data_IF_390116832967
#
_entry.id   IF_390116832967
#
_cell.length_a   1.000
_cell.length_b   1.000
_cell.length_c   1.000
_cell.angle_alpha   90.00
_cell.angle_beta   90.00
_cell.angle_gamma   90.00
#
_symmetry.space_group_name_H-M   'P 1'
#
loop_
_entity.id
_entity.type
_entity.pdbx_description
1 polymer ?
#
# COMPACT_ATOMS: atom_id res chain seq x y z
N UNK A 1 1.61 5.85 -6.27
CA UNK A 1 2.06 7.54 -6.29
C UNK A 1 3.50 7.12 -6.67
N UNK A 2 3.79 8.62 -7.21
CA UNK A 2 5.41 8.58 -7.66
C UNK A 2 6.50 8.22 -6.45
N UNK A 3 5.89 9.21 -5.27
CA UNK A 3 6.38 8.96 -3.71
C UNK A 3 6.87 7.43 -3.29
N UNK A 4 5.48 6.58 -3.77
CA UNK A 4 5.57 5.01 -3.63
C UNK A 4 6.21 4.45 -4.56
N UNK A 5 6.30 4.67 -5.45
CA UNK A 5 7.44 3.62 -6.92
C UNK A 5 8.63 4.31 -5.77
N UNK A 6 9.03 5.44 -5.69
CA UNK A 6 10.34 5.81 -4.87
C UNK A 6 10.59 5.15 -3.85
N UNK A 7 9.64 4.93 -2.68
CA UNK A 7 9.70 3.84 -1.53
C UNK A 7 9.89 2.52 -1.96
N UNK A 8 9.23 1.90 -2.80
CA UNK A 8 9.62 0.55 -3.36
C UNK A 8 11.26 0.09 -3.94
N UNK A 9 11.19 1.54 -4.34
CA UNK A 9 12.71 1.38 -5.23
C UNK A 9 13.96 1.20 -4.07
N UNK A 10 13.19 1.82 -2.72
CA UNK A 10 14.48 2.25 -1.55
C UNK A 10 15.04 3.59 -1.54
N UNK A 11 14.43 4.41 -2.59
CA UNK A 11 14.75 6.07 -2.44
C UNK A 11 14.00 6.65 -1.74
N UNK A 12 13.98 6.92 -0.30
CA UNK A 12 13.45 7.60 0.29
C UNK A 12 14.20 8.97 0.19
N UNK A 13 15.22 9.44 -0.18
CA UNK A 13 15.80 10.82 -0.74
C UNK A 13 14.83 11.23 -1.75
N UNK A 14 14.30 10.84 -2.70
CA UNK A 14 13.53 10.84 -3.89
C UNK A 14 11.97 11.11 -3.40
N UNK A 15 12.00 9.46 -2.63
CA UNK A 15 10.34 10.00 -2.47
C UNK A 15 10.11 11.25 -1.47
N UNK A 16 10.94 12.47 -0.25
CA UNK A 16 10.60 13.69 0.13
C UNK A 16 11.28 14.59 -1.38
N UNK A 17 11.58 14.48 -1.79
CA UNK A 17 11.36 15.67 -2.82
C UNK A 17 9.90 15.20 -3.95
N UNK A 18 9.90 14.09 -4.20
CA UNK A 18 8.44 14.01 -4.68
C UNK A 18 7.26 14.67 -3.63
N UNK A 19 7.13 14.63 -2.70
CA UNK A 19 6.76 14.75 -1.50
C UNK A 19 6.21 16.24 -1.61
N UNK A 20 6.63 16.93 -2.20
CA UNK A 20 6.82 18.15 -1.94
C UNK A 20 5.69 19.21 -2.56
N UNK A 21 5.42 18.74 -3.81
CA UNK A 21 4.28 19.04 -4.58
C UNK A 21 2.75 19.69 -3.67
N UNK A 22 2.50 17.25 -3.10
CA UNK A 22 1.43 17.30 -2.49
C UNK A 22 1.48 18.20 -0.84
N UNK A 23 2.47 18.46 -0.28
CA UNK A 23 2.39 19.23 0.79
C UNK A 23 2.38 21.11 0.37
N UNK A 24 2.48 21.39 -0.55
CA UNK A 24 2.31 22.67 -0.82
C UNK A 24 0.63 22.42 -1.54
N UNK A 25 0.31 21.97 -1.90
CA UNK A 25 -1.46 21.44 -2.33
C UNK A 25 -2.04 21.30 -0.97
N UNK A 26 -1.88 20.28 -0.17
CA UNK A 26 -2.93 19.76 0.73
C UNK A 26 -2.02 19.96 2.13
N UNK A 27 -1.33 20.39 2.56
CA UNK A 27 -0.75 20.94 3.76
C UNK A 27 -0.83 19.82 5.15
N UNK A 28 -1.86 19.92 6.02
CA UNK A 28 -2.01 19.25 7.51
C UNK A 28 -3.49 17.92 6.94
N UNK A 29 -4.12 18.35 5.70
CA UNK A 29 -4.58 17.34 5.02
C UNK A 29 -3.90 15.93 4.28
N UNK A 30 -2.23 15.96 3.92
CA UNK A 30 -1.98 14.85 3.38
C UNK A 30 -1.21 13.77 4.31
N UNK A 31 -2.09 12.70 3.87
CA UNK A 31 -1.82 11.33 4.32
C UNK A 31 -0.20 10.33 3.61
N UNK A 32 -0.18 9.50 4.29
CA UNK A 32 0.70 8.52 3.30
C UNK A 32 0.07 7.12 4.05
N UNK A 33 -0.61 6.47 2.76
CA UNK A 33 -1.51 5.22 2.77
C UNK A 33 -0.21 4.27 2.55
N UNK A 34 -0.14 3.54 3.90
CA UNK A 34 0.31 2.07 3.52
C UNK A 34 -0.66 0.85 3.73
N UNK A 35 -0.18 0.04 2.97
CA UNK A 35 -1.45 -0.74 2.32
C UNK A 35 -0.41 -2.27 2.51
N UNK A 36 -0.85 -3.78 3.05
CA UNK A 36 0.12 -4.81 3.35
C UNK A 36 -1.18 -6.06 2.74
N UNK A 37 -0.92 -6.67 1.54
CA UNK A 37 -1.28 -7.52 1.03
C UNK A 37 -0.84 -8.96 1.17
N UNK A 38 -0.03 -9.18 2.03
CA UNK A 38 0.98 -10.94 2.32
C UNK A 38 1.63 -10.42 1.58
N UNK A 39 1.96 -10.31 0.47
CA UNK A 39 3.12 -10.06 -0.50
C UNK A 39 4.47 -9.68 -0.49
N UNK A 40 5.51 -10.85 -1.15
CA UNK A 40 6.69 -10.50 -0.73
C UNK A 40 7.56 -9.65 -1.54
N UNK A 41 9.05 -8.95 -1.09
CA UNK A 41 9.52 -8.22 -2.08
C UNK A 41 9.48 -7.03 -1.64
N UNK A 42 9.34 -6.00 -2.29
CA UNK A 42 9.18 -4.26 -2.25
C UNK A 42 7.87 -3.81 -2.56
N UNK A 43 7.22 -3.77 -4.07
CA UNK A 43 6.42 -3.65 -4.43
C UNK A 43 4.80 -3.47 -3.90
N UNK A 44 4.19 -3.17 -4.66
CA UNK A 44 2.86 -3.11 -4.34
C UNK A 44 1.93 -3.71 -3.10
N UNK A 45 1.69 -4.12 -1.88
CA UNK A 45 0.98 -5.09 -1.09
C UNK A 45 2.13 -5.96 -0.24
N UNK A 46 3.43 -5.55 -0.28
CA UNK A 46 4.41 -5.59 -0.10
C UNK A 46 4.81 -5.35 1.82
N UNK A 47 4.94 -6.25 2.97
CA UNK A 47 5.07 -5.84 3.73
C UNK A 47 6.60 -4.42 4.10
N UNK A 48 7.10 -4.59 3.07
CA UNK A 48 8.29 -3.64 2.95
C UNK A 48 8.38 -2.45 2.54
N UNK A 49 6.91 -2.43 1.65
CA UNK A 49 6.93 -1.37 1.21
C UNK A 49 6.26 -0.25 2.39
N UNK A 50 5.33 -1.56 2.85
CA UNK A 50 4.17 -0.70 3.83
C UNK A 50 5.21 -0.25 4.85
N UNK A 51 6.02 -0.76 5.23
CA UNK A 51 6.81 -0.41 6.70
C UNK A 51 7.44 0.58 6.33
N UNK A 52 8.23 0.74 5.10
CA UNK A 52 9.25 2.18 4.94
C UNK A 52 8.25 2.95 4.60
N UNK A 53 6.85 3.28 4.38
CA UNK A 53 5.86 4.13 3.88
C UNK A 53 5.29 4.47 5.42
N UNK A 54 5.52 3.84 6.56
CA UNK A 54 5.64 4.38 8.01
C UNK A 54 6.60 4.82 8.59
N UNK A 55 7.48 4.33 8.09
CA UNK A 55 8.95 4.49 8.77
C UNK A 55 9.18 6.72 8.29
N UNK A 56 9.07 6.64 6.58
CA UNK A 56 9.06 7.79 5.93
C UNK A 56 7.90 8.64 6.33
N UNK A 57 6.62 8.27 6.52
CA UNK A 57 5.58 9.37 7.42
C UNK A 57 6.36 9.64 8.38
N UNK A 58 6.95 8.71 9.62
CA UNK A 58 7.24 9.49 10.41
C UNK A 58 8.92 9.90 10.34
N UNK A 59 9.41 10.23 9.60
CA UNK A 59 10.54 11.20 9.57
C UNK A 59 10.05 12.17 8.89
N UNK A 60 9.51 12.21 8.03
CA UNK A 60 8.48 13.41 7.03
C UNK A 60 7.46 13.87 8.19
N UNK A 61 7.07 13.82 9.11
CA UNK A 61 5.88 14.12 10.00
C UNK A 61 4.18 14.54 9.36
N UNK A 62 4.15 13.34 8.65
CA UNK A 62 3.53 13.27 7.56
C UNK A 62 2.50 11.91 8.55
N UNK A 63 0.85 12.17 8.71
CA UNK A 63 0.16 10.81 9.50
C UNK A 63 -0.26 10.04 8.10
N UNK A 64 0.47 8.76 8.51
CA UNK A 64 0.10 7.61 7.97
C UNK A 64 -1.51 7.13 8.17
N UNK A 65 -2.03 6.53 6.87
CA UNK A 65 -3.05 6.07 7.23
C UNK A 65 -2.91 4.52 6.81
N UNK A 66 -3.73 3.26 7.46
CA UNK A 66 -3.43 1.89 6.89
C UNK A 66 -4.69 2.05 6.32
N UNK A 67 -4.96 1.25 5.12
CA UNK A 67 -6.15 1.21 4.08
C UNK A 67 -5.65 -0.57 3.82
N UNK A 68 -7.06 -0.86 3.36
CA UNK A 68 -7.05 -2.49 2.70
C UNK A 68 -7.05 -2.40 0.78
N UNK A 69 -6.63 -1.16 0.57
CA UNK A 69 -7.06 -0.78 -0.61
C UNK A 69 -8.46 -1.61 -1.77
N UNK A 70 -9.69 -1.86 -0.79
CA UNK A 70 -10.78 -2.65 -1.19
C UNK A 70 -11.63 -2.80 -2.40
N UNK A 71 -11.59 -3.78 -3.09
CA UNK A 71 -11.55 -3.96 -4.04
C UNK A 71 -12.95 -4.64 -4.36
N UNK A 72 -13.51 -5.54 -3.16
CA UNK A 72 -14.57 -6.61 -3.33
C UNK A 72 -15.16 -6.53 -1.95
N UNK A 73 -16.02 -7.35 -1.80
CA UNK A 73 -16.83 -7.46 0.18
C UNK A 73 -15.78 -8.35 0.60
N UNK A 74 -16.04 -9.46 -0.06
CA UNK A 74 -15.58 -10.91 0.60
C UNK A 74 -14.54 -11.57 0.09
N UNK A 75 -13.59 -12.06 0.86
CA UNK A 75 -12.80 -13.01 0.32
C UNK A 75 -12.86 -13.98 -0.83
N UNK A 76 -12.10 -14.45 -1.35
CA UNK A 76 -11.92 -15.49 -2.92
C UNK A 76 -12.18 -14.53 -3.99
N UNK A 77 -12.74 -13.10 -4.30
CA UNK A 77 -13.11 -12.45 -5.57
C UNK A 77 -12.14 -11.82 -6.50
N UNK A 78 -10.90 -12.82 -6.02
CA UNK A 78 -9.71 -11.90 -6.92
C UNK A 78 -9.74 -12.63 -7.72
N UNK A 79 -9.88 -13.89 -8.71
CA UNK A 79 -10.19 -13.96 -9.84
C UNK A 79 -11.37 -13.30 -10.20
N UNK A 80 -12.41 -13.00 -10.50
CA UNK A 80 -13.25 -12.02 -10.76
C UNK A 80 -13.01 -10.80 -10.71
N UNK A 81 -11.94 -10.19 -10.10
CA UNK A 81 -11.35 -8.79 -9.92
C UNK A 81 -10.39 -8.58 -11.58
N UNK A 82 -9.51 -10.38 -11.16
CA UNK A 82 -8.78 -10.08 -12.36
C UNK A 82 -9.39 -10.34 -14.01
N UNK A 83 -10.79 -10.77 -14.16
CA UNK A 83 -11.16 -11.05 -15.58
C UNK A 83 -11.94 -9.42 -15.63
N UNK A 84 -12.54 -8.99 -14.52
CA UNK A 84 -12.81 -7.81 -14.62
C UNK A 84 -11.09 -6.60 -15.32
N UNK A 85 -10.20 -6.66 -14.95
CA UNK A 85 -9.46 -6.28 -15.29
C UNK A 85 -8.59 -6.19 -16.45
N UNK A 86 -9.23 -7.70 -16.70
CA UNK A 86 -8.42 -7.79 -18.19
C UNK A 86 -9.68 -7.29 -18.94
N UNK A 87 -10.85 -7.52 -18.88
CA UNK A 87 -11.81 -6.86 -19.85
C UNK A 87 -12.04 -5.68 -19.71
N UNK A 88 -11.36 -4.70 -19.37
CA UNK A 88 -11.14 -3.36 -19.24
C UNK A 88 -10.48 -2.85 -19.80
N UNK A 89 -9.51 -3.52 -20.03
CA UNK A 89 -8.03 -3.56 -20.88
C UNK A 89 -8.38 -3.80 -22.07
N UNK A 90 -9.50 -5.01 -22.48
CA UNK A 90 -9.48 -5.84 -23.69
C UNK A 90 -7.99 -6.48 -23.85
N UNK A 91 -7.72 -7.15 -22.88
CA UNK A 91 -6.50 -8.50 -23.06
C UNK A 91 -7.10 -9.75 -22.73
N UNK A 92 -6.57 -10.60 -23.20
CA UNK A 92 -5.88 -12.06 -21.76
C UNK A 92 -5.59 -11.60 -20.49
N UNK A 93 -6.52 -12.77 -19.44
CA UNK A 93 -6.26 -12.53 -18.29
C UNK A 93 -4.65 -12.01 -17.78
N UNK A 94 -3.73 -13.51 -18.54
CA UNK A 94 -2.57 -13.52 -18.35
C UNK A 94 -1.84 -11.91 -18.97
N UNK A 95 -2.59 -11.10 -19.85
CA UNK A 95 -1.74 -9.94 -20.05
C UNK A 95 -2.01 -8.87 -19.34
N UNK A 96 -3.18 -8.84 -18.63
CA UNK A 96 -3.48 -7.98 -17.91
C UNK A 96 -2.06 -7.29 -16.98
N UNK A 97 -1.60 -8.38 -16.61
CA UNK A 97 -0.11 -7.75 -15.61
C UNK A 97 -0.01 -8.52 -14.56
N UNK A 98 -0.17 -8.34 -13.53
CA UNK A 98 0.30 -8.68 -11.98
C UNK A 98 -1.08 -9.72 -11.60
N UNK A 99 -1.74 -10.63 -11.05
CA UNK A 99 -2.98 -10.95 -10.85
C UNK A 99 -3.04 -10.27 -9.24
N UNK A 100 -4.50 -9.88 -9.17
CA UNK A 100 -4.62 -9.62 -8.25
C UNK A 100 -4.21 -10.40 -6.75
N UNK A 101 -3.84 -9.62 -5.42
CA UNK A 101 -3.39 -10.19 -4.26
C UNK A 101 -4.09 -11.52 -3.97
N UNK A 102 -5.54 -11.45 -4.01
CA UNK A 102 -6.50 -12.09 -3.15
C UNK A 102 -6.80 -11.51 -2.07
N UNK A 103 -6.42 -10.07 -1.38
CA UNK A 103 -6.17 -9.87 -0.12
C UNK A 103 -7.11 -8.74 -0.30
N UNK A 104 -7.67 -7.78 -1.25
CA UNK A 104 -7.86 -6.65 -1.36
C UNK A 104 -9.53 -6.64 -1.30
N UNK A 105 -10.02 -7.58 -0.25
CA UNK A 105 -11.61 -7.87 0.31
C UNK A 105 -11.32 -6.82 1.45
N UNK A 106 -13.20 -6.56 1.90
CA UNK A 106 -13.32 -5.63 3.17
C UNK A 106 -12.99 -6.62 4.56
N UNK A 107 -11.39 -6.15 4.75
CA UNK A 107 -11.48 -6.73 6.27
C UNK A 107 -11.86 -6.19 7.40
N UNK A 108 -12.22 -6.92 8.22
CA UNK A 108 -12.60 -6.68 9.49
C UNK A 108 -11.44 -5.66 10.56
N UNK A 109 -11.92 -5.49 11.28
CA UNK A 109 -11.04 -4.63 12.50
C UNK A 109 -10.12 -5.06 13.00
N UNK A 110 -9.92 -6.57 13.36
CA UNK A 110 -9.13 -7.56 13.51
C UNK A 110 -7.87 -7.73 13.37
N UNK A 111 -8.49 -8.65 11.52
CA UNK A 111 -7.49 -8.33 10.78
C UNK A 111 -6.54 -6.87 10.60
N UNK A 112 -6.97 -5.72 10.18
CA UNK A 112 -6.43 -4.81 10.05
C UNK A 112 -5.22 -4.23 11.07
N UNK A 113 -5.72 -4.52 12.43
CA UNK A 113 -5.05 -4.58 13.22
C UNK A 113 -3.88 -5.56 13.61
N UNK A 114 -3.81 -6.60 13.05
CA UNK A 114 -2.59 -7.53 12.84
C UNK A 114 -2.01 -6.86 11.89
N UNK A 115 -2.43 -6.39 11.13
CA UNK A 115 -1.82 -6.01 9.67
C UNK A 115 -1.20 -4.26 10.07
N UNK A 116 -1.78 -3.78 11.13
CA UNK A 116 -1.23 -2.17 11.42
C UNK A 116 -0.09 -2.67 12.48
N UNK A 117 -0.02 -3.80 13.74
CA UNK A 117 0.90 -4.37 14.48
C UNK A 117 2.25 -4.98 13.63
N UNK A 118 2.30 -5.53 12.65
CA UNK A 118 2.79 -6.02 11.81
C UNK A 118 3.79 -5.53 11.37
N UNK A 119 3.22 -3.97 10.36
CA UNK A 119 3.66 -2.86 9.64
C UNK A 119 4.62 -2.31 10.37
N UNK A 120 4.00 -1.74 11.45
CA UNK A 120 5.06 -1.03 12.61
C UNK A 120 6.02 -1.95 13.03
N UNK A 121 5.99 -2.76 13.73
CA UNK A 121 7.19 -3.93 14.20
C UNK A 121 8.18 -3.99 12.83
N UNK A 122 7.73 -4.07 11.36
CA UNK A 122 8.77 -4.20 10.60
C UNK A 122 9.50 -2.66 10.25
N UNK A 123 9.01 -1.55 10.80
CA UNK A 123 8.98 -0.75 10.69
C UNK A 123 10.39 0.24 11.34
N UNK A 124 10.27 -0.32 12.86
CA UNK A 124 10.98 -0.55 14.02
C UNK A 124 10.48 -0.09 14.99
N UNK A 125 9.35 0.52 14.53
CA UNK A 125 8.38 0.96 16.13
C UNK A 125 7.41 -0.07 17.18
N UNK A 126 8.54 -1.12 17.59
CA UNK A 126 7.82 -1.95 18.62
C UNK A 126 7.26 -0.88 20.30
N UNK A 127 6.10 -1.37 20.18
CA UNK A 127 5.83 -1.08 21.64
C UNK A 127 6.46 -1.95 22.64
N UNK A 128 7.03 -0.98 23.72
CA UNK A 128 7.17 -1.85 25.14
C UNK A 128 5.48 -1.73 25.98
#
# INVERSE_FOLDING_TARGET
>A
SDVGRALAAGRPDRAARLLVPWREVYGDALRLEAVWHGREGTGPGSLRLAARTVGFAAEQRVRPVLSNAVRYADPGQGPVADVLDAARRLVPVEAAGERDSGEAWLKGPEAMLRAAERIVEAAGFRRE
#
